data_IF_094363718909
#
_entry.id   IF_094363718909
#
_cell.length_a   1.000
_cell.length_b   1.000
_cell.length_c   1.000
_cell.angle_alpha   90.00
_cell.angle_beta   90.00
_cell.angle_gamma   90.00
#
_symmetry.space_group_name_H-M   'P 1'
#
loop_
_entity.id
_entity.type
_entity.pdbx_description
1 polymer ?
#
# COMPACT_ATOMS: atom_id res chain seq x y z
N UNK A 1 -6.78 4.69 -33.14
CA UNK A 1 -6.91 4.92 -31.48
C UNK A 1 -6.72 3.20 -31.29
N UNK A 2 -5.69 2.71 -30.19
CA UNK A 2 -5.52 1.48 -29.96
C UNK A 2 -5.98 1.07 -29.22
N UNK A 3 -6.66 -0.45 -28.45
CA UNK A 3 -7.48 -0.82 -27.26
C UNK A 3 -6.56 0.32 -26.16
N UNK A 4 -5.30 -0.26 -25.73
CA UNK A 4 -5.00 0.36 -24.73
C UNK A 4 -5.08 2.15 -24.62
N UNK A 5 -4.58 3.02 -25.41
CA UNK A 5 -5.69 4.20 -25.40
C UNK A 5 -7.24 4.50 -24.91
N UNK A 6 -8.37 3.66 -25.60
CA UNK A 6 -9.45 3.92 -25.08
C UNK A 6 -9.40 3.11 -23.55
N UNK A 7 -9.14 2.44 -23.27
CA UNK A 7 -8.82 1.76 -21.80
C UNK A 7 -8.07 3.13 -20.67
N UNK A 8 -6.87 3.54 -21.51
CA UNK A 8 -6.34 4.94 -20.89
C UNK A 8 -7.46 6.05 -20.43
N UNK A 9 -8.44 6.15 -21.26
CA UNK A 9 -8.60 7.45 -21.52
C UNK A 9 -10.50 6.99 -20.54
N UNK A 10 -10.58 5.71 -20.64
CA UNK A 10 -11.89 5.24 -19.35
C UNK A 10 -10.91 5.16 -18.13
N UNK A 11 -10.18 5.14 -17.95
CA UNK A 11 -9.65 4.85 -16.37
C UNK A 11 -9.40 6.20 -15.93
N UNK A 12 -8.93 7.05 -16.79
CA UNK A 12 -8.50 8.70 -16.51
C UNK A 12 -9.85 9.05 -16.02
N UNK A 13 -10.70 8.84 -16.43
CA UNK A 13 -12.35 9.05 -16.33
C UNK A 13 -12.75 8.50 -15.34
N UNK A 14 -11.74 7.60 -14.52
CA UNK A 14 -12.58 6.85 -13.44
C UNK A 14 -13.76 5.90 -14.20
N UNK A 15 -13.31 5.21 -15.20
CA UNK A 15 -14.01 4.07 -15.71
C UNK A 15 -13.48 2.57 -16.04
N UNK A 16 -13.25 1.75 -15.32
CA UNK A 16 -12.60 0.43 -15.22
C UNK A 16 -13.23 -0.40 -16.20
N UNK A 17 -12.96 -1.35 -17.33
CA UNK A 17 -13.13 -2.18 -18.14
C UNK A 17 -12.35 -3.35 -17.43
N UNK A 18 -13.31 -4.53 -17.37
CA UNK A 18 -12.77 -5.73 -17.34
C UNK A 18 -13.76 -6.99 -18.17
N UNK A 19 -12.97 -7.98 -18.25
CA UNK A 19 -13.41 -9.26 -18.94
C UNK A 19 -14.33 -10.09 -17.56
N UNK A 20 -15.43 -9.92 -18.11
CA UNK A 20 -16.51 -11.19 -17.61
C UNK A 20 -16.57 -12.51 -18.50
N UNK A 21 -15.97 -13.09 -18.95
CA UNK A 21 -15.62 -14.58 -19.69
C UNK A 21 -15.85 -13.87 -21.25
N UNK A 22 -17.07 -13.80 -21.73
CA UNK A 22 -16.85 -12.95 -23.08
C UNK A 22 -18.01 -11.47 -23.07
N UNK A 23 -17.76 -10.93 -21.95
CA UNK A 23 -18.44 -10.27 -21.86
C UNK A 23 -17.71 -8.94 -21.41
N UNK A 24 -17.82 -7.53 -21.79
CA UNK A 24 -17.51 -6.25 -20.95
C UNK A 24 -17.62 -6.30 -19.96
N UNK A 25 -17.51 -6.33 -18.57
CA UNK A 25 -17.70 -5.76 -17.31
C UNK A 25 -17.57 -4.02 -17.41
N UNK A 26 -18.45 -3.22 -17.00
CA UNK A 26 -17.98 -1.71 -17.53
C UNK A 26 -18.24 -1.33 -15.65
N UNK A 27 -17.25 -0.39 -14.69
CA UNK A 27 -17.57 -0.43 -13.34
C UNK A 27 -16.91 1.44 -13.73
N UNK A 28 -18.13 2.05 -13.02
CA UNK A 28 -17.82 3.66 -12.74
C UNK A 28 -18.95 4.68 -12.16
N UNK A 29 -18.60 5.54 -12.70
CA UNK A 29 -19.54 6.72 -12.46
C UNK A 29 -20.85 6.24 -13.35
N UNK A 30 -21.97 6.15 -13.48
CA UNK A 30 -22.96 5.94 -14.58
C UNK A 30 -23.29 7.33 -15.49
N UNK A 31 -23.01 8.35 -15.22
CA UNK A 31 -23.23 10.07 -16.23
C UNK A 31 -21.47 9.28 -16.76
N UNK A 32 -20.47 9.01 -16.81
CA UNK A 32 -19.19 9.02 -17.33
C UNK A 32 -19.37 7.69 -18.38
N UNK A 33 -19.85 6.62 -17.59
CA UNK A 33 -19.99 5.23 -18.40
C UNK A 33 -20.80 5.27 -19.63
N UNK A 34 -22.09 6.21 -19.04
CA UNK A 34 -23.39 7.02 -20.70
C UNK A 34 -22.32 6.94 -21.87
N UNK A 35 -20.93 8.36 -21.45
CA UNK A 35 -20.60 8.50 -22.50
C UNK A 35 -19.32 7.59 -23.29
N UNK A 36 -19.06 6.79 -22.49
CA UNK A 36 -17.95 5.91 -23.23
C UNK A 36 -18.64 4.44 -23.78
N UNK A 37 -20.07 4.02 -23.41
CA UNK A 37 -20.44 3.00 -23.88
C UNK A 37 -20.62 2.87 -25.81
N UNK A 38 -20.53 3.80 -26.28
CA UNK A 38 -20.53 4.06 -28.16
C UNK A 38 -19.38 3.72 -28.26
N UNK A 39 -18.25 4.13 -27.72
CA UNK A 39 -16.99 4.14 -28.02
C UNK A 39 -16.15 2.81 -27.73
N UNK A 40 -16.71 2.06 -26.56
CA UNK A 40 -16.34 0.77 -26.27
C UNK A 40 -17.31 -0.31 -26.93
N UNK A 41 -18.32 -0.05 -27.53
CA UNK A 41 -19.39 -0.73 -28.66
C UNK A 41 -18.26 -0.92 -29.61
N UNK A 42 -17.82 0.40 -30.43
CA UNK A 42 -17.34 0.46 -31.54
C UNK A 42 -16.04 -0.60 -31.85
N UNK A 43 -14.86 -0.42 -30.45
CA UNK A 43 -13.79 -1.10 -30.54
C UNK A 43 -13.55 -2.21 -29.62
N UNK A 44 -15.08 -2.66 -29.36
CA UNK A 44 -15.51 -3.83 -28.53
C UNK A 44 -14.36 -5.63 -28.75
N UNK A 45 -13.92 -5.62 -29.98
CA UNK A 45 -12.89 -6.51 -30.39
C UNK A 45 -11.71 -6.68 -29.92
N UNK A 46 -11.26 -5.42 -30.51
CA UNK A 46 -9.66 -4.84 -30.60
C UNK A 46 -9.51 -4.98 -28.51
N UNK A 47 -10.40 -4.58 -28.10
CA UNK A 47 -10.11 -4.35 -26.34
C UNK A 47 -10.67 -6.07 -25.82
N UNK A 48 -11.29 -6.79 -26.02
CA UNK A 48 -11.32 -8.01 -25.80
C UNK A 48 -10.02 -8.68 -26.32
N UNK A 49 -9.76 -8.80 -27.09
CA UNK A 49 -8.29 -9.19 -27.49
C UNK A 49 -6.94 -8.63 -27.28
N UNK A 50 -6.99 -7.42 -26.73
CA UNK A 50 -5.89 -6.78 -25.52
C UNK A 50 -6.03 -7.21 -24.37
N UNK A 51 -7.21 -7.18 -23.74
CA UNK A 51 -7.74 -8.11 -22.36
C UNK A 51 -6.76 -9.41 -22.49
N UNK A 52 -7.65 -9.98 -23.31
CA UNK A 52 -6.98 -11.54 -23.54
C UNK A 52 -5.83 -11.84 -23.88
N UNK A 53 -5.15 -11.07 -24.47
CA UNK A 53 -3.71 -10.97 -24.21
C UNK A 53 -2.83 -10.60 -23.13
N UNK A 54 -3.26 -10.06 -22.17
CA UNK A 54 -3.07 -9.87 -21.17
C UNK A 54 -3.33 -10.58 -19.62
N UNK A 55 -4.29 -11.35 -19.67
CA UNK A 55 -5.06 -12.35 -18.93
C UNK A 55 -3.87 -13.19 -18.82
N UNK A 56 -2.51 -13.28 -18.85
CA UNK A 56 -1.84 -14.89 -17.47
C UNK A 56 -2.62 -14.45 -16.19
N UNK A 57 -3.57 -14.33 -15.31
CA UNK A 57 -4.19 -14.14 -14.35
C UNK A 57 -5.43 -13.33 -14.20
N UNK A 58 -6.29 -13.95 -14.18
CA UNK A 58 -7.59 -13.15 -14.38
C UNK A 58 -7.59 -12.46 -12.30
N UNK A 59 -7.68 -11.13 -12.14
CA UNK A 59 -8.09 -10.10 -11.36
C UNK A 59 -7.96 -9.03 -11.61
N UNK A 60 -8.99 -8.42 -11.06
CA UNK A 60 -9.08 -6.56 -11.66
C UNK A 60 -7.80 -5.79 -11.49
N UNK A 61 -7.03 -6.05 -12.48
CA UNK A 61 -5.82 -4.99 -12.13
C UNK A 61 -5.74 -3.91 -13.22
N UNK A 62 -5.18 -2.83 -11.57
CA UNK A 62 -5.05 -1.41 -12.20
C UNK A 62 -4.01 -1.57 -13.13
N UNK A 63 -4.04 -0.65 -14.29
CA UNK A 63 -2.89 -0.46 -15.39
C UNK A 63 -1.83 -0.88 -15.39
N UNK A 64 -1.30 -0.80 -13.42
CA UNK A 64 0.19 -1.63 -13.06
C UNK A 64 0.02 -2.43 -12.93
N UNK A 65 -1.22 -3.88 -13.14
CA UNK A 65 -1.06 -4.82 -12.11
C UNK A 65 -1.53 -5.47 -10.95
N UNK A 66 -1.94 -4.57 -10.27
CA UNK A 66 -2.77 -4.76 -8.94
C UNK A 66 -3.74 -4.78 -8.35
N UNK A 67 -4.05 -5.70 -7.74
CA UNK A 67 -4.87 -6.66 -7.54
C UNK A 67 -6.26 -5.50 -7.03
N UNK A 68 -7.36 -5.20 -7.23
CA UNK A 68 -8.64 -4.01 -6.77
C UNK A 68 -9.12 -5.40 -6.46
N UNK A 69 -9.67 -4.33 -4.62
CA UNK A 69 -10.49 -4.62 -4.40
C UNK A 69 -12.18 -4.74 -4.51
N UNK A 70 -12.36 -6.11 -4.83
CA UNK A 70 -14.12 -6.16 -5.49
C UNK A 70 -15.42 -5.45 -5.13
N UNK A 71 -15.33 -5.30 -3.65
CA UNK A 71 -16.85 -4.32 -3.08
C UNK A 71 -16.44 -2.79 -3.09
N UNK A 72 -14.74 -2.37 -3.05
CA UNK A 72 -15.01 -0.90 -2.87
C UNK A 72 -14.59 -0.50 -4.31
N UNK A 73 -13.51 -1.05 -5.10
CA UNK A 73 -12.76 -0.65 -6.12
C UNK A 73 -11.81 -0.23 -6.45
N UNK A 74 -11.28 -0.05 -5.25
CA UNK A 74 -10.20 0.84 -4.78
C UNK A 74 -8.88 -0.68 -4.94
N UNK A 75 -7.47 0.06 -5.65
CA UNK A 75 -6.63 -0.84 -5.47
C UNK A 75 -5.97 -1.37 -4.03
N UNK A 76 -5.51 -2.34 -3.85
CA UNK A 76 -4.73 -3.14 -2.54
C UNK A 76 -4.14 -2.14 -2.28
N UNK A 77 -3.86 -1.17 -0.98
CA UNK A 77 -2.90 -0.51 -1.01
C UNK A 77 -1.40 -1.37 -0.97
N UNK A 78 -0.54 -1.05 -1.44
CA UNK A 78 0.77 -1.17 -1.49
C UNK A 78 1.20 -0.64 -0.40
N UNK A 79 1.88 -1.83 0.92
CA UNK A 79 2.69 -1.41 1.67
C UNK A 79 3.76 -0.65 0.59
N UNK A 80 4.21 0.75 0.83
CA UNK A 80 5.63 1.07 0.27
C UNK A 80 6.65 0.03 0.20
N UNK A 81 7.04 0.15 -1.28
CA UNK A 81 8.24 -1.20 -1.21
C UNK A 81 9.61 -1.00 -0.45
N UNK A 82 9.50 -1.01 0.62
CA UNK A 82 10.66 -1.40 1.65
C UNK A 82 11.71 -2.16 1.46
N UNK A 83 13.27 -1.44 0.66
CA UNK A 83 14.34 -2.43 0.45
C UNK A 83 14.39 -3.10 1.86
N UNK A 84 15.42 -3.99 1.78
CA UNK A 84 15.66 -4.81 2.73
C UNK A 84 17.08 -3.82 3.31
N UNK A 85 17.62 -2.91 3.25
CA UNK A 85 18.52 -2.35 3.97
C UNK A 85 17.49 -0.59 4.64
N UNK A 86 16.53 -0.90 3.82
CA UNK A 86 15.66 0.48 4.88
C UNK A 86 14.79 -0.35 6.35
N UNK A 87 14.54 -1.71 5.90
CA UNK A 87 14.12 -2.35 6.70
C UNK A 87 14.93 -2.64 8.11
N UNK A 88 16.29 -2.53 7.77
CA UNK A 88 17.69 -3.18 8.60
C UNK A 88 18.12 -1.60 9.09
N UNK A 89 17.22 -0.40 8.41
CA UNK A 89 17.82 0.73 9.37
C UNK A 89 16.84 1.09 10.51
N UNK A 90 15.62 0.86 9.98
CA UNK A 90 14.42 1.19 10.48
C UNK A 90 14.73 0.32 11.90
N UNK A 91 15.18 -1.52 11.68
CA UNK A 91 15.16 -1.74 12.55
C UNK A 91 16.44 -1.28 13.57
N UNK A 92 18.06 -0.90 12.96
CA UNK A 92 19.13 -0.12 14.38
C UNK A 92 18.54 1.32 14.57
N UNK A 93 17.16 1.80 14.03
CA UNK A 93 16.67 3.35 14.55
C UNK A 93 16.12 2.52 16.07
N UNK A 94 14.62 1.87 15.55
CA UNK A 94 14.43 1.60 16.65
C UNK A 94 14.95 0.99 17.99
N UNK A 95 15.91 0.27 17.77
CA UNK A 95 16.61 -0.37 18.62
C UNK A 95 17.52 0.85 19.35
N UNK A 96 17.88 1.32 19.19
CA UNK A 96 18.85 2.55 19.17
C UNK A 96 17.93 3.67 20.17
N UNK A 97 16.67 3.92 19.98
CA UNK A 97 15.86 4.58 20.50
C UNK A 97 15.42 4.31 21.95
N UNK A 98 15.45 2.97 21.16
CA UNK A 98 14.07 1.80 22.38
C UNK A 98 15.20 1.66 23.89
N UNK A 99 16.78 1.69 23.46
CA UNK A 99 17.75 1.62 24.57
C UNK A 99 17.75 3.09 25.42
N UNK A 100 18.09 4.03 24.79
CA UNK A 100 18.19 5.71 24.71
C UNK A 100 16.59 5.65 25.79
N UNK A 101 15.69 5.19 25.79
CA UNK A 101 14.04 5.68 26.49
C UNK A 101 14.48 4.09 27.49
N UNK A 102 15.08 3.09 27.68
CA UNK A 102 15.27 2.37 28.76
C UNK A 102 16.41 2.95 29.44
N UNK A 103 17.02 3.52 29.34
CA UNK A 103 18.40 4.37 30.63
C UNK A 103 17.79 5.64 30.64
N UNK A 104 16.89 6.38 30.39
CA UNK A 104 16.21 7.47 30.92
C UNK A 104 15.19 7.09 31.79
N UNK A 105 14.12 6.04 31.62
CA UNK A 105 13.29 5.50 32.23
C UNK A 105 13.63 4.41 33.32
N UNK A 106 15.28 4.17 33.51
CA UNK A 106 15.37 3.49 34.46
C UNK A 106 15.04 1.97 34.45
N UNK A 107 14.53 0.97 33.07
CA UNK A 107 14.01 -0.04 33.00
C UNK A 107 14.89 -1.38 33.18
N UNK A 108 14.24 -2.19 33.98
CA UNK A 108 15.12 -3.34 33.89
C UNK A 108 15.60 -4.06 32.85
N UNK A 109 16.66 -4.74 33.06
CA UNK A 109 16.98 -5.70 32.24
C UNK A 109 16.15 -6.55 31.50
N UNK A 110 15.40 -7.04 32.48
CA UNK A 110 14.74 -8.41 31.96
C UNK A 110 13.75 -7.79 30.86
N UNK A 111 13.07 -6.52 30.96
CA UNK A 111 12.18 -5.82 30.20
C UNK A 111 12.86 -5.35 28.90
N UNK A 112 13.89 -4.79 29.08
CA UNK A 112 14.42 -4.33 28.17
C UNK A 112 14.93 -5.26 26.97
N UNK A 113 15.41 -6.54 27.71
CA UNK A 113 15.97 -7.61 26.70
C UNK A 113 14.69 -8.39 26.03
N UNK A 114 13.35 -8.26 27.07
CA UNK A 114 12.03 -8.78 26.11
C UNK A 114 11.84 -7.79 25.07
N UNK A 115 11.74 -6.83 25.29
CA UNK A 115 11.42 -5.59 23.76
C UNK A 115 12.29 -5.91 22.76
N UNK A 116 13.40 -6.03 23.22
CA UNK A 116 15.05 -6.42 22.31
C UNK A 116 14.64 -7.32 21.25
N UNK A 117 14.42 -8.52 21.94
CA UNK A 117 13.90 -9.39 21.34
C UNK A 117 12.69 -9.61 20.79
N UNK A 118 11.93 -8.60 20.96
CA UNK A 118 10.06 -8.88 19.97
C UNK A 118 11.13 -7.47 18.71
N UNK A 119 11.70 -6.69 18.95
CA UNK A 119 12.02 -6.15 17.73
C UNK A 119 12.78 -6.69 16.55
N UNK A 120 13.35 -7.67 16.90
CA UNK A 120 14.41 -8.12 16.07
C UNK A 120 13.31 -9.36 14.91
N UNK A 121 12.41 -9.99 15.34
CA UNK A 121 11.34 -10.59 14.81
C UNK A 121 10.01 -9.76 14.60
N UNK A 122 10.00 -8.63 14.24
CA UNK A 122 9.25 -7.71 14.56
C UNK A 122 8.57 -7.86 12.89
N UNK A 123 7.48 -7.77 12.04
CA UNK A 123 7.04 -7.36 11.10
C UNK A 123 7.08 -6.29 10.77
N UNK A 124 7.46 -5.92 9.22
CA UNK A 124 7.21 -4.90 8.51
C UNK A 124 6.45 -3.60 8.82
N UNK A 125 5.34 -4.15 8.85
CA UNK A 125 4.22 -3.78 8.91
C UNK A 125 4.20 -2.84 10.24
N UNK A 126 4.41 -3.32 11.62
CA UNK A 126 4.09 -3.39 12.68
C UNK A 126 5.67 -2.14 13.39
N UNK A 127 6.76 -1.95 12.48
CA UNK A 127 8.39 -1.63 12.72
C UNK A 127 7.99 -0.06 12.73
N UNK A 128 7.50 0.70 11.35
CA UNK A 128 7.22 2.03 11.17
C UNK A 128 5.99 2.87 12.62
N UNK A 129 5.15 1.85 12.42
CA UNK A 129 4.48 2.49 13.59
C UNK A 129 5.21 2.36 15.70
N UNK A 130 5.74 1.39 15.21
CA UNK A 130 6.86 1.48 16.42
C UNK A 130 7.50 2.41 17.20
N UNK A 131 8.53 2.61 15.77
CA UNK A 131 9.60 3.81 16.12
C UNK A 131 8.84 4.73 16.11
N UNK A 132 7.94 5.19 15.31
CA UNK A 132 7.12 6.89 15.54
C UNK A 132 6.75 7.17 17.01
N UNK A 133 6.03 5.44 17.61
CA UNK A 133 5.57 5.57 19.55
C UNK A 133 6.69 6.05 19.87
N UNK A 134 8.03 5.48 19.63
CA UNK A 134 9.27 4.84 20.45
C UNK A 134 10.01 6.40 20.63
N UNK A 135 10.17 7.09 19.40
CA UNK A 135 10.66 8.45 18.65
C UNK A 135 9.67 9.52 19.97
N UNK A 136 8.63 9.71 19.31
CA UNK A 136 7.54 10.58 20.41
C UNK A 136 7.73 10.26 21.75
N UNK A 137 7.84 9.38 22.40
CA UNK A 137 7.69 9.22 24.57
C UNK A 137 9.29 9.34 24.49
N UNK A 138 10.48 9.32 23.90
CA UNK A 138 11.75 9.49 24.08
C UNK A 138 12.02 11.07 23.77
N UNK A 139 11.34 11.47 22.79
CA UNK A 139 11.22 13.37 23.27
C UNK A 139 10.51 14.03 24.35
N UNK A 140 9.13 13.06 24.59
CA UNK A 140 9.05 13.35 26.20
C UNK A 140 9.42 13.07 27.16
N UNK A 141 9.98 12.07 27.23
CA UNK A 141 11.16 11.58 28.52
C UNK A 141 12.07 12.57 28.48
N UNK A 142 12.96 13.15 27.25
CA UNK A 142 14.01 14.24 27.23
C UNK A 142 13.35 15.47 27.75
N UNK A 143 12.16 15.91 27.73
CA UNK A 143 11.58 17.52 28.10
C UNK A 143 11.46 17.05 29.74
N UNK A 144 10.81 16.18 29.83
CA UNK A 144 10.44 15.91 31.20
C UNK A 144 12.06 15.95 31.98
N UNK A 145 12.82 15.07 31.69
CA UNK A 145 14.23 15.11 32.13
C UNK A 145 14.80 16.62 32.44
N UNK A 146 14.79 17.75 31.35
CA UNK A 146 15.36 18.74 31.67
C UNK A 146 14.62 20.11 32.16
N UNK A 147 13.42 19.18 33.12
CA UNK A 147 12.18 20.28 33.48
C UNK A 147 12.52 19.86 35.12
N UNK A 148 13.20 18.77 35.57
CA UNK A 148 13.72 18.27 36.76
C UNK A 148 15.15 18.71 37.05
N UNK A 149 16.30 18.94 36.32
CA UNK A 149 17.52 19.60 36.57
C UNK A 149 17.22 21.11 36.36
#
# INVERSE_FOLDING_TARGET
>A
MTAFQILNQCQSAGVFVSLNGERLKIIGPQSVVAGFRPLLAAYKKGIMDYLKSSHTGGDLATSNGWPIDYDSGAPFMRMPMVTPEQLQQWQRDLYEVVNKLATLEQWDSSRLNKILRCIKRQPMSTLQPDLHYFRDRLAAALVRKNRVE
#
